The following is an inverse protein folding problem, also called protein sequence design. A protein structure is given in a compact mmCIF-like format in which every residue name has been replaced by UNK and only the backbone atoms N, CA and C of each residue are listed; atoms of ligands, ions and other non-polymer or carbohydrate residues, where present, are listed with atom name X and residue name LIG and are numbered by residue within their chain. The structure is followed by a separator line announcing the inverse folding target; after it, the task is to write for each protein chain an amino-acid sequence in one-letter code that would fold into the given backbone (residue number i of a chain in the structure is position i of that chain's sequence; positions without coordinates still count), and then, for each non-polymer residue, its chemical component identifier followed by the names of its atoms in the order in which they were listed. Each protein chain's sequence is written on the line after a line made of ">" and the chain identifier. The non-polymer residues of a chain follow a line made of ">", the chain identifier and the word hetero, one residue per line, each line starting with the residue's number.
data_IF_027911426210
#
_entry.id   IF_027911426210
#
_cell.length_a   1.000
_cell.length_b   1.000
_cell.length_c   1.000
_cell.angle_alpha   90.00
_cell.angle_beta   90.00
_cell.angle_gamma   90.00
#
_symmetry.space_group_name_H-M   'P 1'
#
loop_
_entity.id
_entity.type
_entity.pdbx_description
1 polymer ?
#
# COMPACT_ATOMS: atom_id res chain seq x y z
N UNK A 1 -0.97 -8.01 20.01
CA UNK A 1 -1.02 -8.15 18.00
C UNK A 1 -2.34 -7.14 17.40
N UNK A 2 -2.21 -5.75 17.50
CA UNK A 2 -2.76 -4.87 17.07
C UNK A 2 -2.88 -5.75 15.56
N UNK A 3 -4.93 -6.25 15.12
CA UNK A 3 -5.25 -6.77 13.74
C UNK A 3 -5.05 -5.06 13.48
N UNK A 4 -4.43 -5.09 12.68
CA UNK A 4 -4.66 -3.93 11.74
C UNK A 4 -5.83 -3.93 10.75
N UNK A 5 -6.68 -3.46 10.74
CA UNK A 5 -8.05 -4.17 9.59
C UNK A 5 -8.48 -2.64 8.90
N UNK A 6 -8.34 -3.17 7.29
CA UNK A 6 -8.94 -2.30 6.76
C UNK A 6 -9.73 -0.99 6.43
N UNK A 7 -10.87 -1.46 7.20
CA UNK A 7 -12.18 -0.87 7.26
C UNK A 7 -11.82 0.00 8.46
N UNK A 8 -11.55 -0.51 9.26
CA UNK A 8 -11.04 0.96 10.39
C UNK A 8 -10.09 1.91 10.63
N UNK A 9 -9.06 1.70 9.88
CA UNK A 9 -8.25 2.28 9.33
C UNK A 9 -8.48 3.15 8.25
N UNK A 10 -9.53 2.48 7.00
CA UNK A 10 -9.37 3.72 6.02
C UNK A 10 -10.85 5.10 6.50
N UNK A 11 -11.55 4.19 7.64
CA UNK A 11 -12.71 5.20 8.32
C UNK A 11 -11.89 5.91 9.11
N UNK A 12 -10.58 6.00 9.66
CA UNK A 12 -10.08 6.80 10.42
C UNK A 12 -9.18 7.84 9.53
N UNK A 13 -8.61 7.80 8.39
CA UNK A 13 -8.18 8.39 7.88
C UNK A 13 -8.35 8.89 6.84
N UNK A 14 -9.67 8.20 6.57
CA UNK A 14 -10.09 8.80 4.96
C UNK A 14 -11.46 9.39 5.40
N UNK A 15 -12.23 7.91 5.71
CA UNK A 15 -13.89 8.82 6.20
C UNK A 15 -14.68 7.55 5.92
N UNK A 16 -15.91 7.97 5.97
CA UNK A 16 -16.66 6.95 5.62
C UNK A 16 -16.99 6.71 3.99
N UNK A 17 -17.13 5.09 3.65
CA UNK A 17 -17.23 4.99 2.18
C UNK A 17 -16.03 5.43 0.72
N UNK A 18 -14.78 5.33 1.96
CA UNK A 18 -13.37 5.01 1.56
C UNK A 18 -13.56 3.92 0.20
N UNK A 19 -12.76 3.85 -0.95
CA UNK A 19 -12.29 3.52 -1.80
C UNK A 19 -10.98 3.18 -1.51
N UNK A 20 -10.91 1.19 -1.38
CA UNK A 20 -9.55 0.30 -1.85
C UNK A 20 -9.02 0.61 -3.15
N UNK A 21 -7.77 1.18 -2.84
CA UNK A 21 -7.38 1.16 -4.33
C UNK A 21 -5.96 0.23 -3.88
N UNK A 22 -6.03 -0.81 -5.09
CA UNK A 22 -4.82 -2.05 -4.65
C UNK A 22 -3.89 -2.25 -6.41
N UNK A 23 -2.92 -2.62 -6.21
CA UNK A 23 -2.29 -2.92 -7.66
C UNK A 23 -2.50 -3.54 -8.67
N UNK A 24 -2.67 -3.99 -9.61
CA UNK A 24 -3.26 -4.74 -10.85
C UNK A 24 -2.20 -6.24 -11.08
N UNK A 25 -1.83 -6.12 -9.96
CA UNK A 25 -0.99 -7.74 -10.00
C UNK A 25 -1.81 -9.42 -9.50
N UNK A 26 -1.89 -9.87 -10.62
CA UNK A 26 -2.75 -10.77 -10.85
C UNK A 26 -2.79 -11.64 -9.51
N UNK A 27 -1.51 -11.74 -8.36
CA UNK A 27 -1.78 -12.25 -7.13
C UNK A 27 -3.35 -11.42 -6.26
N UNK A 28 -3.47 -10.24 -6.61
CA UNK A 28 -4.51 -9.58 -5.98
C UNK A 28 -5.56 -9.57 -6.74
N UNK A 29 -5.87 -9.95 -7.78
CA UNK A 29 -6.90 -10.30 -8.54
C UNK A 29 -7.76 -11.64 -8.40
N UNK A 30 -6.89 -12.44 -7.58
CA UNK A 30 -7.36 -13.76 -7.69
C UNK A 30 -8.66 -14.04 -6.86
N UNK A 31 -9.51 -14.94 -7.26
CA UNK A 31 -10.79 -15.10 -6.37
C UNK A 31 -10.62 -15.49 -4.92
N UNK A 32 -9.20 -16.03 -4.52
CA UNK A 32 -8.63 -16.75 -3.19
C UNK A 32 -8.68 -15.14 -2.41
N UNK A 33 -7.75 -14.31 -2.90
CA UNK A 33 -7.50 -12.80 -2.23
C UNK A 33 -9.08 -11.53 -1.97
N UNK A 34 -9.56 -12.11 -2.76
CA UNK A 34 -10.86 -11.16 -3.24
C UNK A 34 -12.01 -11.43 -2.32
N UNK A 35 -12.06 -13.06 -2.18
CA UNK A 35 -12.82 -13.80 -1.34
C UNK A 35 -12.54 -14.12 0.11
N UNK A 36 -11.27 -13.68 0.66
CA UNK A 36 -10.48 -13.70 1.98
C UNK A 36 -10.87 -11.93 2.59
N UNK A 37 -10.72 -11.20 1.24
CA UNK A 37 -10.69 -9.77 2.10
C UNK A 37 -12.23 -9.44 1.86
N UNK A 38 -13.31 -9.68 1.36
CA UNK A 38 -14.38 -9.67 1.19
C UNK A 38 -15.14 -10.07 2.55
N UNK A 39 -14.83 -11.79 2.85
CA UNK A 39 -14.86 -11.88 4.27
C UNK A 39 -14.59 -11.55 5.42
N UNK A 40 -12.90 -10.95 5.13
CA UNK A 40 -12.54 -10.47 6.50
C UNK A 40 -12.87 -8.94 6.87
N UNK A 41 -13.53 -7.98 6.22
CA UNK A 41 -14.03 -6.76 5.77
C UNK A 41 -15.55 -6.70 5.62
N UNK A 42 -16.33 -7.79 6.18
CA UNK A 42 -17.68 -8.12 6.07
C UNK A 42 -18.11 -7.51 4.85
N UNK A 43 -18.01 -7.54 3.72
CA UNK A 43 -18.30 -6.79 2.25
C UNK A 43 -18.63 -5.50 2.50
N UNK A 44 -17.80 -4.59 3.69
CA UNK A 44 -17.79 -3.23 3.42
C UNK A 44 -16.81 -2.52 3.06
N UNK A 45 -15.93 -3.68 2.15
CA UNK A 45 -14.56 -2.73 1.69
C UNK A 45 -15.12 -2.95 0.14
N UNK A 46 -14.94 -0.97 -0.80
CA UNK A 46 -15.46 -1.45 -1.95
C UNK A 46 -14.03 -0.92 -2.34
N UNK A 47 -13.67 -1.74 -3.30
CA UNK A 47 -11.99 -2.08 -4.11
C UNK A 47 -12.47 -1.23 -5.69
N UNK A 48 -11.72 -0.35 -6.23
CA UNK A 48 -11.60 0.44 -7.09
C UNK A 48 -11.01 -0.35 -8.60
N UNK A 49 -11.74 -0.91 -9.60
CA UNK A 49 -11.80 -1.34 -10.70
C UNK A 49 -10.70 -0.43 -11.52
N UNK A 50 -9.83 -0.76 -11.93
CA UNK A 50 -8.41 -0.33 -13.05
C UNK A 50 -8.54 -0.86 -13.93
N UNK A 51 -8.36 -0.08 -15.10
CA UNK A 51 -7.92 -0.65 -16.28
C UNK A 51 -6.44 -1.22 -16.19
N UNK A 52 -6.75 -3.03 -16.54
CA UNK A 52 -5.21 -3.38 -16.81
C UNK A 52 -3.99 -3.01 -17.44
N UNK A 53 -2.78 -2.53 -17.42
CA UNK A 53 -1.47 -2.41 -17.72
C UNK A 53 -1.65 -0.62 -17.80
N UNK A 54 -2.06 -0.35 -16.69
CA UNK A 54 -1.98 1.32 -16.52
C UNK A 54 -0.91 1.57 -15.14
N UNK A 55 0.32 1.12 -15.25
CA UNK A 55 1.37 1.05 -13.57
C UNK A 55 1.37 2.85 -13.78
N UNK A 56 1.42 3.15 -14.64
CA UNK A 56 1.34 5.59 -14.86
C UNK A 56 0.97 5.67 -13.86
N UNK A 57 -0.28 5.45 -13.57
CA UNK A 57 -1.51 5.74 -12.68
C UNK A 57 -1.78 5.20 -11.52
N UNK A 58 -1.05 4.14 -10.83
CA UNK A 58 -1.08 4.14 -9.74
C UNK A 58 -0.40 4.70 -8.78
N UNK A 59 -0.57 5.13 -7.59
CA UNK A 59 0.04 6.15 -6.68
C UNK A 59 1.07 5.69 -6.27
N UNK A 60 0.56 4.47 -5.82
CA UNK A 60 1.90 3.44 -5.14
C UNK A 60 3.06 3.24 -5.78
N UNK A 61 3.20 2.77 -6.82
CA UNK A 61 4.27 2.48 -7.82
C UNK A 61 5.01 4.18 -7.73
N UNK A 62 4.33 5.27 -7.56
CA UNK A 62 4.94 6.67 -7.31
C UNK A 62 6.15 6.42 -5.82
N UNK A 63 4.70 6.57 -4.69
CA UNK A 63 5.87 6.17 -4.08
C UNK A 63 6.83 5.57 -3.48
N UNK A 64 6.68 4.02 -4.30
CA UNK A 64 8.27 3.06 -4.25
C UNK A 64 8.78 3.71 -5.06
N UNK A 65 9.20 4.53 -6.29
CA UNK A 65 10.20 5.03 -6.95
C UNK A 65 10.47 6.10 -6.06
N UNK A 66 9.84 6.76 -4.92
CA UNK A 66 10.30 8.12 -4.61
C UNK A 66 11.38 7.24 -3.65
N UNK A 67 10.84 6.17 -2.54
CA UNK A 67 11.52 5.51 -1.87
C UNK A 67 12.52 4.85 -2.41
N UNK A 68 12.64 4.02 -3.40
CA UNK A 68 14.02 3.28 -3.94
C UNK A 68 14.54 4.31 -4.42
N UNK A 69 14.29 5.22 -4.95
CA UNK A 69 15.11 6.79 -5.02
C UNK A 69 16.25 7.38 -3.86
N UNK A 70 15.00 7.50 -2.51
CA UNK A 70 15.59 8.09 -1.72
C UNK A 70 17.19 6.90 -1.18
N UNK A 71 16.55 5.76 -0.91
CA UNK A 71 17.30 4.70 -0.11
C UNK A 71 18.61 4.50 -1.45
N UNK A 72 18.37 4.24 -2.28
CA UNK A 72 19.51 3.90 -3.45
C UNK A 72 20.48 4.96 -3.10
N UNK A 73 20.08 6.63 -2.97
CA UNK A 73 21.20 7.58 -2.65
C UNK A 73 22.07 7.62 -1.27
N UNK A 74 21.46 6.67 -0.42
CA UNK A 74 22.11 6.42 0.92
C UNK A 74 23.16 4.99 0.59
N UNK A 75 23.17 4.33 -0.28
CA UNK A 75 23.85 3.27 -0.13
C UNK A 75 23.87 2.15 0.76
N UNK A 76 23.01 1.72 0.96
CA UNK A 76 22.98 0.37 1.68
C UNK A 76 23.54 -0.42 1.91
N UNK A 77 24.51 -0.70 2.98
CA UNK A 77 25.76 -1.67 2.81
C UNK A 77 25.05 -3.07 3.52
N UNK A 78 24.31 -3.41 4.12
CA UNK A 78 23.36 -4.51 4.47
C UNK A 78 22.53 -4.54 4.49
N UNK A 79 21.18 -5.89 4.79
CA UNK A 79 19.84 -6.29 4.37
C UNK A 79 19.29 -5.34 5.92
N UNK A 80 20.23 -5.23 6.86
CA UNK A 80 19.73 -4.61 8.35
C UNK A 80 19.77 -3.03 8.04
N UNK A 81 20.67 -2.09 7.77
CA UNK A 81 20.74 -0.92 7.22
C UNK A 81 20.01 -0.42 5.90
N UNK A 82 19.20 -1.91 5.17
CA UNK A 82 18.91 -1.16 4.30
C UNK A 82 17.46 -1.13 4.63
N UNK A 83 16.86 -2.12 5.79
CA UNK A 83 15.48 -2.42 5.85
C UNK A 83 15.61 -0.77 7.10
N UNK A 84 16.58 -0.53 7.98
CA UNK A 84 16.41 0.85 9.37
C UNK A 84 15.99 1.74 7.78
N UNK A 85 16.66 2.23 6.65
CA UNK A 85 16.61 3.65 6.23
C UNK A 85 15.05 2.53 5.16
N UNK A 86 14.79 2.22 4.95
CA UNK A 86 13.16 2.02 4.61
C UNK A 86 12.20 2.44 5.47
N UNK A 87 12.40 2.50 7.04
CA UNK A 87 11.59 2.58 8.01
C UNK A 87 11.43 4.05 8.11
N UNK A 88 13.12 4.89 7.96
CA UNK A 88 13.03 6.12 8.09
C UNK A 88 12.79 7.03 7.10
N UNK A 89 13.04 6.33 6.05
CA UNK A 89 12.83 7.34 4.98
C UNK A 89 10.84 7.40 4.55
N UNK A 90 10.46 6.17 4.84
CA UNK A 90 9.24 5.91 4.58
C UNK A 90 8.21 6.93 5.47
N UNK A 91 9.01 7.16 6.99
CA UNK A 91 8.06 8.07 8.03
C UNK A 91 8.75 9.53 7.44
N UNK A 92 9.87 9.82 6.83
CA UNK A 92 10.03 11.33 6.51
C UNK A 92 8.96 11.12 5.32
N UNK A 93 8.75 10.69 4.42
CA UNK A 93 7.59 10.85 3.10
C UNK A 93 6.80 11.19 4.05
N UNK A 94 5.33 10.39 5.50
CA UNK A 94 4.30 10.59 5.62
C UNK A 94 4.32 12.36 6.15
N UNK A 95 5.55 12.17 6.30
CA UNK A 95 5.27 14.05 7.41
C UNK A 95 5.54 14.79 6.44
N UNK A 96 5.63 14.92 4.84
CA UNK A 96 5.68 15.96 3.66
C UNK A 96 4.21 16.14 3.27
N UNK A 97 3.22 15.40 3.65
CA UNK A 97 1.69 15.15 3.51
C UNK A 97 1.06 16.14 4.14
#
# INVERSE_FOLDING_TARGET
>A
TKTHHAVPSGMQLVGQGFILLQDSDPKHKSKLCQNYLRKKEHGELENMEWPAQSPDLNPTELVWDELDRRVKAKQPTSATHLWELLQQIWEELLKIS
#
